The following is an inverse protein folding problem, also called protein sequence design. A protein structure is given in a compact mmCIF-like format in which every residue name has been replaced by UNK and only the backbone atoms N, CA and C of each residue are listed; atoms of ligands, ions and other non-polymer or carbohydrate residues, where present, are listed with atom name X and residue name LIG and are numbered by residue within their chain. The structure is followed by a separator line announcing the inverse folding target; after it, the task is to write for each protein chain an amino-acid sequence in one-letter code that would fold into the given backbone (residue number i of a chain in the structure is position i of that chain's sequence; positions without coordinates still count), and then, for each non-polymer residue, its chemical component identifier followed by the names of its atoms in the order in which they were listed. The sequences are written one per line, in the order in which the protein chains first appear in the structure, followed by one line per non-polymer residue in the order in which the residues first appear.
data_IF_289059163796
#
_entry.id   IF_289059163796
#
_cell.length_a   1.000
_cell.length_b   1.000
_cell.length_c   1.000
_cell.angle_alpha   90.00
_cell.angle_beta   90.00
_cell.angle_gamma   90.00
#
_symmetry.space_group_name_H-M   'P 1'
#
loop_
_entity.id
_entity.type
_entity.pdbx_description
1 polymer ?
#
# COMPACT_ATOMS: atom_id res chain seq x y z
N UNK A 1 -8.86 12.19 -25.20
CA UNK A 1 -8.60 12.28 -24.05
C UNK A 1 -9.15 11.38 -23.43
N UNK A 2 -8.47 10.62 -22.26
CA UNK A 2 -8.91 9.21 -22.28
C UNK A 2 -9.24 9.36 -20.76
N UNK A 3 -10.61 9.39 -20.39
CA UNK A 3 -11.33 9.42 -19.07
C UNK A 3 -10.96 7.99 -18.74
N UNK A 4 -9.79 8.23 -17.57
CA UNK A 4 -9.85 6.69 -16.83
C UNK A 4 -10.58 6.91 -15.26
N UNK A 5 -11.84 6.43 -15.93
CA UNK A 5 -13.28 6.23 -14.80
C UNK A 5 -12.30 5.46 -13.69
N UNK A 6 -11.92 6.02 -12.60
CA UNK A 6 -11.98 5.29 -11.35
C UNK A 6 -13.20 5.19 -10.68
N UNK A 7 -13.80 4.02 -10.85
CA UNK A 7 -15.07 3.22 -10.63
C UNK A 7 -15.07 3.72 -9.29
N UNK A 8 -16.26 4.61 -9.49
CA UNK A 8 -17.61 4.86 -8.41
C UNK A 8 -18.03 3.60 -7.62
N UNK A 9 -17.54 2.43 -7.99
CA UNK A 9 -17.87 1.54 -6.72
C UNK A 9 -16.70 1.08 -5.74
N UNK A 10 -16.58 2.20 -4.98
CA UNK A 10 -16.11 1.74 -3.41
C UNK A 10 -16.86 1.75 -2.93
N UNK A 11 -17.49 0.27 -2.14
CA UNK A 11 -18.73 -0.24 -2.04
C UNK A 11 -19.15 0.66 -0.64
N UNK A 12 -20.10 1.05 -0.79
CA UNK A 12 -20.44 2.85 -0.07
C UNK A 12 -21.19 2.34 1.07
N UNK A 13 -21.78 0.48 0.85
CA UNK A 13 -22.68 -0.01 2.11
C UNK A 13 -21.77 -0.37 3.57
N UNK A 14 -20.58 0.01 3.37
CA UNK A 14 -19.59 -0.20 4.32
C UNK A 14 -20.50 0.28 5.80
N UNK A 15 -21.32 -0.51 6.73
CA UNK A 15 -21.95 -0.07 7.81
C UNK A 15 -20.78 -0.47 8.81
N UNK A 16 -20.41 0.83 9.70
CA UNK A 16 -19.84 0.44 11.17
C UNK A 16 -20.00 0.57 12.27
N UNK A 17 -21.77 0.94 12.23
CA UNK A 17 -22.20 0.76 13.29
C UNK A 17 -21.77 -0.43 14.35
N UNK A 18 -22.16 -1.40 14.08
CA UNK A 18 -21.76 -2.61 14.95
C UNK A 18 -20.70 -2.59 15.40
N UNK A 19 -19.42 -2.09 15.20
CA UNK A 19 -17.98 -2.02 15.75
C UNK A 19 -18.19 -0.94 16.64
N UNK A 20 -18.88 0.20 16.55
CA UNK A 20 -19.03 1.52 18.12
C UNK A 20 -19.21 1.30 19.15
N UNK A 21 -19.72 -0.30 19.23
CA UNK A 21 -20.06 -0.53 20.75
C UNK A 21 -18.70 -0.98 21.48
N UNK A 22 -17.84 -1.63 20.96
CA UNK A 22 -16.83 -2.12 20.68
C UNK A 22 -15.44 -0.79 20.80
N UNK A 23 -15.52 -0.23 19.79
CA UNK A 23 -14.84 0.84 19.60
C UNK A 23 -15.30 2.09 20.88
N UNK A 24 -16.24 2.03 21.47
CA UNK A 24 -16.55 3.27 22.53
C UNK A 24 -16.14 2.43 23.40
N UNK A 25 -15.67 0.89 24.21
CA UNK A 25 -15.64 0.52 25.28
C UNK A 25 -13.78 0.51 25.02
N UNK A 26 -13.04 0.48 23.87
CA UNK A 26 -11.84 0.64 24.12
C UNK A 26 -11.21 1.73 24.31
N UNK A 27 -12.33 2.83 24.01
CA UNK A 27 -11.95 4.10 24.39
C UNK A 27 -12.20 4.22 25.88
N UNK A 28 -11.13 5.18 26.47
CA UNK A 28 -10.93 5.19 27.90
C UNK A 28 -12.35 6.51 27.83
N UNK A 29 -13.36 5.87 27.67
CA UNK A 29 -14.82 6.99 28.58
C UNK A 29 -15.21 6.39 29.51
N UNK A 30 -14.56 7.01 30.63
CA UNK A 30 -14.57 7.18 31.80
C UNK A 30 -16.58 6.38 32.21
N UNK A 31 -17.07 6.77 31.42
CA UNK A 31 -18.55 6.08 31.86
C UNK A 31 -19.19 6.13 30.34
N UNK A 32 -20.03 4.76 30.76
CA UNK A 32 -21.24 3.72 30.18
C UNK A 32 -22.39 5.12 29.17
N UNK A 33 -21.65 5.31 27.84
CA UNK A 33 -22.16 5.85 26.64
C UNK A 33 -23.12 5.15 26.19
N UNK A 34 -24.36 5.57 26.06
CA UNK A 34 -25.32 4.67 25.03
C UNK A 34 -25.42 6.20 23.98
N UNK A 35 -24.73 5.75 23.01
CA UNK A 35 -24.69 6.77 21.67
C UNK A 35 -26.31 6.38 21.46
N UNK A 36 -27.13 7.98 20.94
CA UNK A 36 -27.79 8.07 19.91
C UNK A 36 -27.94 7.45 18.69
N UNK A 37 -28.84 7.02 18.10
CA UNK A 37 -29.23 6.73 16.81
C UNK A 37 -28.39 7.92 15.90
N UNK A 38 -29.10 9.20 16.19
CA UNK A 38 -28.21 10.15 15.03
C UNK A 38 -26.77 10.46 15.46
N UNK A 39 -26.37 10.00 16.56
CA UNK A 39 -24.40 10.01 16.76
C UNK A 39 -24.31 8.96 15.94
N UNK A 40 -24.47 7.49 16.01
CA UNK A 40 -24.25 6.17 15.46
C UNK A 40 -24.12 6.46 13.71
N UNK A 41 -24.98 7.11 13.38
CA UNK A 41 -25.25 7.43 11.86
C UNK A 41 -24.06 8.68 11.99
N UNK A 42 -24.03 9.57 11.99
CA UNK A 42 -22.94 10.66 12.12
C UNK A 42 -21.71 10.52 11.97
N UNK A 43 -21.09 9.07 13.25
CA UNK A 43 -19.75 8.63 13.37
C UNK A 43 -19.72 8.12 12.54
N UNK A 44 -20.61 7.23 11.80
CA UNK A 44 -20.37 5.83 10.18
C UNK A 44 -20.05 6.95 9.11
N UNK A 45 -20.90 8.24 9.00
CA UNK A 45 -20.56 9.05 7.78
C UNK A 45 -19.33 9.86 7.96
N UNK A 46 -18.64 9.95 9.07
CA UNK A 46 -17.47 10.50 9.64
C UNK A 46 -16.10 9.83 9.20
N UNK A 47 -16.76 8.60 9.38
CA UNK A 47 -15.65 7.42 9.60
C UNK A 47 -15.70 7.31 7.43
N UNK A 48 -16.54 6.87 7.21
CA UNK A 48 -16.61 7.02 5.41
C UNK A 48 -16.01 8.01 4.80
N UNK A 49 -16.00 9.42 5.77
CA UNK A 49 -15.15 10.38 4.88
C UNK A 49 -13.85 10.66 5.41
N UNK A 50 -13.50 9.85 6.68
CA UNK A 50 -12.29 9.28 6.55
C UNK A 50 -11.64 8.56 5.59
N UNK A 51 -12.31 8.00 5.23
CA UNK A 51 -12.04 6.96 4.46
C UNK A 51 -11.52 7.35 2.69
N UNK A 52 -12.19 8.16 2.96
CA UNK A 52 -12.51 8.45 1.25
C UNK A 52 -11.36 9.86 1.47
N UNK A 53 -11.43 10.79 2.08
CA UNK A 53 -10.84 11.67 1.55
C UNK A 53 -9.37 11.65 2.30
N UNK A 54 -9.32 11.21 3.42
CA UNK A 54 -7.86 11.16 4.08
C UNK A 54 -7.13 10.08 3.80
N UNK A 55 -7.74 8.97 3.89
CA UNK A 55 -7.15 7.59 3.32
C UNK A 55 -6.88 7.34 1.92
N UNK A 56 -7.99 7.19 0.94
CA UNK A 56 -7.79 7.27 -0.53
C UNK A 56 -7.34 8.45 -1.44
N UNK A 57 -7.59 9.64 -1.02
CA UNK A 57 -7.61 10.23 -1.69
C UNK A 57 -5.67 10.93 -1.44
N UNK A 58 -5.59 11.37 -0.12
CA UNK A 58 -4.23 11.37 0.13
C UNK A 58 -3.09 10.01 -0.61
N UNK A 59 -3.51 8.44 -0.31
CA UNK A 59 -2.76 7.79 -1.16
C UNK A 59 -2.50 8.08 -2.35
N UNK A 60 -3.53 8.48 -3.06
CA UNK A 60 -3.27 8.42 -5.11
C UNK A 60 -2.45 9.99 -4.95
N UNK A 61 -3.13 10.74 -4.02
CA UNK A 61 -1.84 12.15 -4.16
C UNK A 61 -0.64 11.77 -4.08
N UNK A 62 -0.32 10.91 -2.71
CA UNK A 62 0.75 9.84 -3.01
C UNK A 62 1.89 9.06 -3.74
N UNK A 63 0.98 8.34 -4.53
CA UNK A 63 1.72 7.51 -5.32
C UNK A 63 1.52 8.64 -6.97
N UNK A 64 0.67 9.23 -7.32
CA UNK A 64 1.33 10.67 -8.50
C UNK A 64 2.17 11.02 -8.48
N UNK A 65 2.90 11.61 -6.68
CA UNK A 65 3.80 12.00 -7.12
C UNK A 65 5.07 11.09 -6.87
N UNK A 66 5.17 9.87 -6.99
CA UNK A 66 6.18 8.99 -6.68
C UNK A 66 5.64 8.42 -8.72
N UNK A 67 5.48 8.69 -9.44
CA UNK A 67 4.71 8.59 -10.47
C UNK A 67 4.40 6.68 -10.43
N UNK A 68 3.82 6.12 -9.35
CA UNK A 68 3.63 4.84 -9.21
C UNK A 68 2.37 4.79 -9.43
N UNK A 69 2.06 3.72 -10.28
CA UNK A 69 0.69 3.34 -10.78
C UNK A 69 -0.17 2.41 -9.94
N UNK A 70 0.31 2.73 -8.63
CA UNK A 70 0.18 1.35 -7.61
C UNK A 70 0.09 1.79 -6.20
N UNK A 71 -0.90 2.19 -5.53
CA UNK A 71 -0.99 2.31 -4.10
C UNK A 71 -0.75 1.50 -3.84
N UNK A 72 0.82 2.01 -2.57
CA UNK A 72 1.27 0.97 -1.73
C UNK A 72 0.61 1.39 0.00
N UNK A 73 1.41 0.14 0.71
CA UNK A 73 0.71 0.88 2.22
C UNK A 73 1.28 1.96 2.87
N UNK A 74 2.73 2.25 2.18
CA UNK A 74 3.43 3.30 2.49
C UNK A 74 3.16 4.28 2.07
N UNK A 75 2.17 4.66 1.31
CA UNK A 75 1.35 5.88 0.35
C UNK A 75 0.25 6.09 1.40
N UNK A 76 -0.47 4.73 2.17
CA UNK A 76 -1.12 5.54 3.03
C UNK A 76 -0.48 6.02 4.30
N UNK A 77 0.78 5.63 5.12
CA UNK A 77 1.14 6.60 6.05
C UNK A 77 1.48 8.28 5.37
N UNK A 78 2.31 8.33 4.26
CA UNK A 78 2.23 9.38 3.61
C UNK A 78 1.51 10.40 3.97
N UNK A 79 -0.17 9.69 3.51
CA UNK A 79 -1.22 10.35 3.27
C UNK A 79 -1.51 10.68 5.23
N UNK A 80 -1.45 9.97 5.53
CA UNK A 80 -1.72 9.94 6.89
C UNK A 80 -1.00 10.98 7.85
N UNK A 81 0.70 10.80 7.64
CA UNK A 81 1.16 12.11 8.35
C UNK A 81 0.76 13.59 7.51
N UNK A 82 0.26 13.65 6.27
CA UNK A 82 0.01 14.79 5.40
C UNK A 82 -0.97 15.07 5.94
N UNK A 83 -2.18 14.54 6.64
CA UNK A 83 -3.24 15.02 6.86
C UNK A 83 -3.33 15.47 8.60
N UNK A 84 -2.07 15.60 9.20
CA UNK A 84 -1.80 15.50 10.44
C UNK A 84 -2.48 14.35 11.60
N UNK A 85 -2.62 13.49 11.11
CA UNK A 85 -2.82 12.06 11.60
C UNK A 85 -1.36 11.13 11.77
N UNK A 86 -0.44 11.78 12.09
CA UNK A 86 0.89 11.45 12.35
C UNK A 86 0.90 10.46 13.14
N UNK A 87 0.61 10.71 14.57
CA UNK A 87 0.41 9.22 16.21
C UNK A 87 -0.33 8.25 15.45
N UNK A 88 -1.36 8.57 14.60
CA UNK A 88 -1.74 7.05 13.90
C UNK A 88 -0.93 6.51 13.10
N UNK A 89 -0.13 6.96 11.89
CA UNK A 89 0.89 6.39 11.20
C UNK A 89 1.92 5.88 12.23
N UNK A 90 2.54 6.51 13.25
CA UNK A 90 3.79 5.47 13.83
C UNK A 90 3.11 4.38 14.36
N UNK A 91 1.61 4.25 15.03
CA UNK A 91 1.12 3.00 16.05
C UNK A 91 0.78 2.56 14.98
N UNK A 92 0.70 2.57 14.01
CA UNK A 92 0.33 1.49 12.40
C UNK A 92 1.66 1.29 12.41
N UNK A 93 2.86 1.60 12.00
CA UNK A 93 4.27 1.34 12.26
C UNK A 93 4.68 -0.04 12.89
N UNK A 94 4.35 0.78 14.02
CA UNK A 94 4.75 -0.26 15.16
C UNK A 94 3.83 -1.72 15.20
N UNK A 95 2.33 -1.35 15.17
CA UNK A 95 1.84 -2.78 15.19
C UNK A 95 1.98 -3.62 13.72
N UNK A 96 2.55 -2.76 12.89
CA UNK A 96 2.03 -3.27 11.21
C UNK A 96 3.22 -3.09 10.69
N UNK A 97 4.53 -3.19 11.10
CA UNK A 97 5.59 -2.50 10.07
C UNK A 97 6.08 -3.22 9.34
N UNK A 98 6.00 -4.63 9.18
CA UNK A 98 6.09 -5.73 7.82
C UNK A 98 5.04 -5.47 6.59
N UNK A 99 3.75 -4.88 7.28
CA UNK A 99 3.55 -4.69 5.73
C UNK A 99 3.81 -3.60 5.32
N UNK A 100 4.38 -2.42 5.81
CA UNK A 100 4.96 -1.32 5.40
C UNK A 100 6.47 -1.18 4.82
N UNK A 101 6.74 -2.30 5.47
CA UNK A 101 8.42 -2.96 4.92
C UNK A 101 7.78 -3.60 3.56
N UNK A 102 7.96 -2.87 2.55
CA UNK A 102 7.51 -3.42 1.18
C UNK A 102 8.62 -4.03 0.72
N UNK A 103 8.38 -5.36 0.30
CA UNK A 103 9.32 -5.99 -0.27
C UNK A 103 11.12 -5.56 -0.65
N UNK A 104 11.55 -5.62 0.36
CA UNK A 104 12.95 -5.66 -0.14
C UNK A 104 13.59 -6.93 -0.61
N UNK A 105 12.77 -7.68 -1.45
CA UNK A 105 13.45 -8.97 -2.13
C UNK A 105 15.13 -8.36 -2.29
N UNK A 106 15.92 -8.99 -1.38
CA UNK A 106 17.62 -9.06 -1.53
C UNK A 106 17.48 -9.54 -2.87
N UNK A 107 18.17 -8.76 -3.44
CA UNK A 107 18.86 -9.32 -4.80
C UNK A 107 19.79 -10.81 -4.48
N UNK A 108 19.11 -11.31 -5.12
CA UNK A 108 19.77 -12.81 -4.46
C UNK A 108 20.91 -13.01 -4.43
N UNK A 109 21.85 -12.35 -3.63
CA UNK A 109 23.27 -12.30 -3.18
C UNK A 109 23.85 -13.47 -4.00
N UNK A 110 24.55 -13.67 -4.88
CA UNK A 110 25.17 -14.53 -6.36
C UNK A 110 26.23 -15.39 -5.64
N UNK A 111 27.01 -14.19 -4.55
CA UNK A 111 28.02 -14.55 -3.85
C UNK A 111 29.39 -14.54 -5.25
N UNK A 112 29.39 -13.47 -6.31
CA UNK A 112 30.45 -13.38 -7.38
C UNK A 112 30.40 -12.30 -7.06
N UNK A 113 31.73 -12.08 -7.24
CA UNK A 113 32.03 -10.41 -7.40
C UNK A 113 31.11 -9.88 -9.38
N UNK A 114 30.86 -8.44 -9.71
CA UNK A 114 30.68 -7.88 -10.25
C UNK A 114 31.59 -8.06 -11.96
N UNK A 115 33.09 -8.66 -11.53
CA UNK A 115 33.89 -9.38 -12.86
C UNK A 115 33.67 -10.61 -13.21
N UNK A 116 33.17 -11.43 -12.48
CA UNK A 116 32.93 -12.68 -12.50
C UNK A 116 31.66 -13.11 -12.93
N UNK A 117 30.66 -12.07 -12.75
CA UNK A 117 29.45 -12.19 -13.55
C UNK A 117 29.23 -11.76 -14.85
N UNK A 118 30.10 -10.90 -15.60
CA UNK A 118 30.45 -10.37 -16.84
C UNK A 118 31.07 -11.44 -17.22
N UNK A 119 32.52 -12.39 -16.70
CA UNK A 119 32.79 -13.33 -17.68
C UNK A 119 32.19 -14.28 -17.91
N UNK A 120 31.04 -14.72 -16.84
CA UNK A 120 30.19 -15.72 -16.92
C UNK A 120 28.84 -15.31 -18.16
N UNK A 121 28.66 -14.12 -18.40
CA UNK A 121 28.06 -13.76 -19.19
C UNK A 121 28.51 -13.62 -20.83
N UNK A 122 29.64 -13.39 -20.35
CA UNK A 122 30.50 -13.08 -22.02
C UNK A 122 30.45 -14.87 -22.31
N UNK A 123 30.71 -15.49 -21.38
CA UNK A 123 31.00 -17.02 -21.73
C UNK A 123 29.25 -17.95 -22.39
N UNK A 124 28.74 -17.34 -21.76
CA UNK A 124 27.24 -17.91 -22.07
C UNK A 124 26.84 -17.13 -23.40
N UNK A 125 26.94 -16.14 -23.54
CA UNK A 125 26.60 -15.53 -24.88
C UNK A 125 27.43 -16.31 -26.25
N UNK A 126 28.92 -16.28 -25.72
CA UNK A 126 29.54 -17.30 -27.02
C UNK A 126 29.63 -18.45 -27.42
N UNK A 127 28.66 -19.28 -25.84
CA UNK A 127 28.28 -20.79 -26.46
C UNK A 127 26.52 -20.65 -26.67
N UNK A 128 26.24 -19.60 -26.48
CA UNK A 128 24.83 -19.01 -27.55
C UNK A 128 24.74 -18.90 -28.60
N UNK A 129 25.90 -18.26 -29.07
CA UNK A 129 26.25 -17.51 -30.53
C UNK A 129 27.04 -18.79 -31.39
N UNK A 130 27.79 -20.08 -30.72
CA UNK A 130 28.37 -20.85 -31.25
C UNK A 130 27.07 -21.76 -31.52
N UNK A 131 26.19 -21.97 -30.96
CA UNK A 131 24.95 -22.77 -31.00
C UNK A 131 24.09 -22.25 -31.87
N UNK A 132 23.64 -21.44 -32.19
CA UNK A 132 22.81 -20.85 -32.82
C UNK A 132 23.32 -20.62 -34.55
N UNK A 133 24.67 -20.09 -34.71
CA UNK A 133 25.52 -20.70 -35.41
C UNK A 133 25.34 -21.80 -36.09
N UNK A 134 25.64 -22.92 -35.54
CA UNK A 134 25.24 -24.49 -35.89
C UNK A 134 23.87 -24.75 -36.25
N UNK A 135 22.80 -24.32 -35.77
CA UNK A 135 21.88 -24.78 -35.76
C UNK A 135 20.80 -23.71 -37.13
N UNK A 136 21.62 -22.78 -37.51
CA UNK A 136 21.12 -22.11 -38.73
C UNK A 136 22.25 -22.34 -40.18
N UNK A 137 22.98 -23.18 -40.05
CA UNK A 137 23.61 -24.00 -40.93
C UNK A 137 23.17 -25.12 -41.36
N UNK A 138 22.66 -25.84 -40.86
CA UNK A 138 21.47 -26.92 -41.26
C UNK A 138 19.78 -26.67 -41.98
#
# INVERSE_FOLDING_TARGET
MGDSGFSEDFDTDVEFSGYFKGILKDVATEQEHWLSQDAVEALNQCLKAFLGDVVVDGAVAASERGKRSVITPAHILEALEAKGFAAVADELREKHGALFAASKKKKKDTGMSEQQMIELQQKLFAQAKAKAAQDKAQ
#
